data_IF_174257757615
#
_entry.id   IF_174257757615
#
_cell.length_a   1.000
_cell.length_b   1.000
_cell.length_c   1.000
_cell.angle_alpha   90.00
_cell.angle_beta   90.00
_cell.angle_gamma   90.00
#
_symmetry.space_group_name_H-M   'P 1'
#
loop_
_entity.id
_entity.type
_entity.pdbx_description
1 polymer ?
#
# COMPACT_ATOMS: atom_id res chain seq x y z
N UNK A 1 28.07 9.73 54.68
CA UNK A 1 26.48 9.61 54.42
C UNK A 1 26.23 10.62 53.44
N UNK A 2 26.86 11.37 51.96
CA UNK A 2 26.19 12.20 51.62
C UNK A 2 26.67 11.71 49.88
N UNK A 3 27.50 10.97 49.46
CA UNK A 3 28.24 10.39 48.37
C UNK A 3 26.81 9.30 47.29
N UNK A 4 26.40 8.56 48.49
CA UNK A 4 25.15 7.60 47.68
C UNK A 4 24.17 8.22 47.79
N UNK A 5 23.70 9.24 47.98
CA UNK A 5 22.37 9.88 47.73
C UNK A 5 21.74 10.73 46.25
N UNK A 6 23.22 11.02 46.04
CA UNK A 6 23.30 11.26 44.78
C UNK A 6 23.53 10.61 43.46
N UNK A 7 23.81 9.30 43.78
CA UNK A 7 23.88 8.25 42.74
C UNK A 7 22.47 7.60 42.24
N UNK A 8 21.38 7.72 43.47
CA UNK A 8 19.80 7.21 42.93
C UNK A 8 19.13 8.09 42.42
N UNK A 9 19.77 9.33 41.65
CA UNK A 9 18.74 10.65 40.93
C UNK A 9 19.07 10.81 39.69
N UNK A 10 20.46 9.97 39.00
CA UNK A 10 20.75 9.92 37.73
C UNK A 10 20.29 8.67 36.77
N UNK A 11 19.02 8.30 37.29
CA UNK A 11 18.41 7.45 36.27
C UNK A 11 17.59 8.28 35.50
N UNK A 12 18.20 9.21 34.60
CA UNK A 12 17.75 9.97 33.35
C UNK A 12 17.47 8.99 32.64
N UNK A 13 16.06 9.10 32.45
CA UNK A 13 15.32 8.03 31.24
C UNK A 13 15.75 8.52 30.09
N UNK A 14 16.67 7.60 29.26
CA UNK A 14 16.72 8.03 27.62
C UNK A 14 15.58 7.13 27.34
N UNK A 15 14.99 7.74 27.52
CA UNK A 15 13.51 7.38 26.52
C UNK A 15 13.75 7.35 25.36
N UNK A 16 13.89 6.75 23.81
CA UNK A 16 14.56 6.92 23.03
C UNK A 16 12.67 7.49 22.26
N UNK A 17 13.05 8.78 21.73
CA UNK A 17 11.78 9.15 21.20
C UNK A 17 11.12 8.40 20.34
N UNK A 18 9.97 7.78 20.75
CA UNK A 18 9.37 6.92 20.02
C UNK A 18 8.69 8.06 18.94
N UNK A 19 9.21 7.89 17.39
CA UNK A 19 8.29 8.48 16.49
C UNK A 19 7.20 7.76 16.49
N UNK A 20 5.76 8.13 16.96
CA UNK A 20 4.58 7.81 16.87
C UNK A 20 4.13 7.43 15.69
N UNK A 21 3.70 6.40 15.21
CA UNK A 21 2.79 5.81 13.83
C UNK A 21 1.86 7.13 14.06
N UNK A 22 2.03 7.61 12.73
CA UNK A 22 0.81 8.21 12.82
C UNK A 22 -0.51 7.84 11.45
N UNK A 23 -1.89 8.07 11.90
CA UNK A 23 -2.40 7.54 10.67
C UNK A 23 -2.96 7.90 9.44
N UNK A 24 -2.58 7.46 8.42
CA UNK A 24 -2.62 7.75 7.00
C UNK A 24 -3.63 7.15 6.32
N UNK A 25 -4.58 7.50 5.25
CA UNK A 25 -5.13 6.85 4.59
C UNK A 25 -4.10 6.54 3.32
N UNK A 26 -4.28 4.97 2.95
CA UNK A 26 -3.74 4.38 1.59
C UNK A 26 -4.63 4.08 0.94
N UNK A 27 -4.15 4.62 -0.07
CA UNK A 27 -5.50 3.86 -1.33
C UNK A 27 -4.79 3.51 -2.56
N UNK A 28 -5.27 2.60 -2.89
CA UNK A 28 -4.86 1.84 -4.06
C UNK A 28 -5.54 1.37 -5.50
N UNK A 29 -4.92 1.56 -6.83
CA UNK A 29 -5.86 0.82 -7.65
C UNK A 29 -4.92 0.25 -8.27
N UNK A 30 -4.94 -1.22 -8.50
CA UNK A 30 -4.18 -2.35 -9.37
C UNK A 30 -5.34 -2.32 -10.53
N UNK A 31 -4.11 -2.06 -11.65
CA UNK A 31 -4.67 -2.30 -13.32
C UNK A 31 -4.01 -3.03 -13.65
N UNK A 32 -4.88 -3.97 -14.98
CA UNK A 32 -3.91 -4.14 -16.25
C UNK A 32 -3.98 -3.38 -17.47
N UNK A 33 -2.42 -3.56 -18.29
CA UNK A 33 -2.25 -2.45 -19.30
C UNK A 33 -3.02 -3.54 -20.36
N UNK A 34 -3.96 -3.43 -21.22
CA UNK A 34 -4.79 -4.00 -22.38
C UNK A 34 -4.01 -4.35 -23.50
N UNK A 35 -2.73 -3.10 -23.68
CA UNK A 35 -1.89 -3.07 -24.81
C UNK A 35 -0.83 -3.84 -24.65
N UNK A 36 -0.13 -4.01 -23.72
CA UNK A 36 0.59 -5.14 -23.45
C UNK A 36 0.34 -6.64 -23.21
N UNK A 37 0.86 -7.59 -23.83
CA UNK A 37 0.94 -8.72 -23.35
C UNK A 37 0.80 -9.42 -22.22
N UNK A 38 -0.15 -10.52 -21.98
CA UNK A 38 -0.06 -11.20 -20.36
C UNK A 38 0.72 -11.81 -20.55
N UNK A 39 1.61 -11.66 -19.22
CA UNK A 39 2.51 -12.57 -19.06
C UNK A 39 2.40 -13.29 -17.72
N UNK A 40 2.27 -14.61 -18.01
CA UNK A 40 2.25 -15.88 -17.00
C UNK A 40 3.40 -16.19 -16.31
N UNK A 41 3.22 -16.15 -14.86
CA UNK A 41 4.22 -16.66 -13.74
C UNK A 41 3.84 -17.83 -13.13
N UNK A 42 4.27 -17.97 -11.88
CA UNK A 42 4.43 -19.35 -11.42
C UNK A 42 3.16 -18.34 -9.89
N UNK A 43 1.98 -19.43 -9.94
CA UNK A 43 1.30 -19.44 -9.37
C UNK A 43 1.77 -18.75 -7.46
N UNK A 44 1.21 -18.29 -6.80
CA UNK A 44 1.58 -17.41 -5.37
C UNK A 44 2.26 -18.74 -4.81
N UNK A 45 2.63 -18.63 -3.72
CA UNK A 45 3.40 -19.51 -3.09
C UNK A 45 2.09 -19.56 -2.25
N UNK A 46 1.67 -20.63 -1.05
CA UNK A 46 0.86 -20.86 -0.03
C UNK A 46 0.69 -20.03 0.61
N UNK A 47 1.72 -19.33 1.18
CA UNK A 47 2.34 -18.61 2.04
C UNK A 47 2.45 -17.45 1.51
N UNK A 48 1.82 -16.83 0.42
CA UNK A 48 1.79 -15.55 -0.02
C UNK A 48 1.80 -14.18 1.06
N UNK A 49 0.80 -14.17 2.10
CA UNK A 49 1.04 -13.18 3.01
C UNK A 49 2.26 -13.08 4.19
N UNK A 50 2.80 -14.04 4.05
CA UNK A 50 4.17 -13.87 4.64
C UNK A 50 3.94 -13.40 6.80
N UNK A 51 2.80 -13.84 7.08
CA UNK A 51 2.61 -13.46 7.92
C UNK A 51 2.28 -12.03 8.14
N UNK A 52 1.66 -11.12 7.28
CA UNK A 52 1.22 -9.69 6.90
C UNK A 52 0.00 -9.41 7.25
N UNK A 53 -0.22 -8.19 7.81
CA UNK A 53 -1.39 -8.25 8.68
C UNK A 53 -2.70 -7.99 7.63
N UNK A 54 -3.54 -8.79 7.84
CA UNK A 54 -4.19 -8.75 6.47
C UNK A 54 -5.54 -7.30 7.08
N UNK A 55 -6.25 -6.71 6.31
CA UNK A 55 -7.17 -5.94 5.89
C UNK A 55 -8.30 -6.15 6.83
N UNK A 56 -8.57 -5.47 7.66
CA UNK A 56 -9.91 -5.54 8.30
C UNK A 56 -11.00 -5.16 7.32
N UNK A 57 -12.47 -5.30 8.44
CA UNK A 57 -13.40 -5.42 7.45
C UNK A 57 -13.97 -3.91 7.02
N UNK A 58 -13.37 -3.12 8.28
CA UNK A 58 -13.69 -1.72 7.72
C UNK A 58 -12.75 -1.09 7.06
N UNK A 59 -13.22 -0.80 5.35
CA UNK A 59 -12.10 0.12 4.49
C UNK A 59 -12.52 1.36 4.58
N UNK A 60 -11.84 2.17 4.21
CA UNK A 60 -11.65 4.01 4.35
C UNK A 60 -12.87 4.07 3.05
N UNK A 61 -13.51 5.03 2.73
CA UNK A 61 -14.04 5.81 1.46
C UNK A 61 -13.34 6.00 0.78
N UNK A 62 -13.24 5.77 -0.46
CA UNK A 62 -12.00 6.11 -1.59
C UNK A 62 -12.58 7.29 -2.03
N UNK A 63 -11.18 7.80 -1.94
CA UNK A 63 -11.20 9.45 -3.01
C UNK A 63 -10.47 9.72 -4.28
N UNK A 64 -10.07 8.23 -5.47
CA UNK A 64 -9.82 8.62 -6.34
C UNK A 64 -10.61 8.32 -7.49
N UNK A 65 -12.01 7.74 -7.09
CA UNK A 65 -12.99 7.27 -8.22
C UNK A 65 -13.17 7.52 -9.24
N UNK A 66 -13.01 9.04 -9.56
CA UNK A 66 -13.02 9.92 -10.79
C UNK A 66 -11.79 9.25 -11.46
N UNK A 67 -10.59 8.56 -10.87
CA UNK A 67 -9.17 8.16 -11.25
C UNK A 67 -10.12 6.84 -11.98
N UNK A 68 -10.46 6.10 -11.33
CA UNK A 68 -11.29 4.72 -11.18
C UNK A 68 -12.07 4.91 -12.85
N UNK A 69 -12.98 5.24 -12.38
CA UNK A 69 -13.95 6.16 -13.96
C UNK A 69 -13.00 6.20 -15.34
N UNK A 70 -12.40 7.03 -14.90
CA UNK A 70 -11.30 7.44 -16.67
C UNK A 70 -10.70 6.05 -16.30
N UNK A 71 -9.76 5.36 -16.07
CA UNK A 71 -9.38 4.54 -16.28
C UNK A 71 -10.37 3.35 -16.60
N UNK A 72 -11.74 3.01 -16.44
CA UNK A 72 -12.67 1.95 -17.46
C UNK A 72 -13.46 2.33 -17.80
N UNK A 73 -13.23 3.43 -18.13
CA UNK A 73 -13.97 4.47 -19.38
C UNK A 73 -12.74 4.06 -20.81
N UNK A 74 -11.40 3.77 -20.40
CA UNK A 74 -10.40 3.48 -21.31
C UNK A 74 -9.87 2.13 -21.66
N UNK A 75 -10.47 1.70 -23.17
CA UNK A 75 -10.03 0.22 -23.55
C UNK A 75 -8.77 -0.51 -22.96
N UNK A 76 -8.00 0.31 -22.94
CA UNK A 76 -6.11 0.22 -23.10
C UNK A 76 -6.01 0.09 -21.52
N UNK A 77 -7.05 0.14 -20.57
CA UNK A 77 -6.99 -0.54 -19.32
C UNK A 77 -7.84 -1.29 -18.54
N UNK A 78 -7.97 -2.24 -17.28
CA UNK A 78 -8.71 -3.18 -16.51
C UNK A 78 -8.36 -2.83 -15.30
N UNK A 79 -9.53 -2.19 -14.54
CA UNK A 79 -9.41 -1.86 -13.03
C UNK A 79 -9.85 -3.18 -12.47
N UNK A 80 -8.18 -3.62 -11.79
CA UNK A 80 -8.72 -5.34 -11.09
C UNK A 80 -8.84 -5.40 -9.68
N UNK A 81 -8.44 -3.92 -9.00
CA UNK A 81 -8.77 -3.99 -7.79
C UNK A 81 -8.44 -2.77 -7.57
N UNK A 82 -9.82 -1.78 -6.66
CA UNK A 82 -9.89 -0.91 -6.13
C UNK A 82 -10.02 -0.91 -4.19
N UNK A 83 -9.28 -0.44 -3.74
CA UNK A 83 -9.08 -0.46 -2.23
C UNK A 83 -8.96 0.91 -1.42
N UNK A 84 -9.05 1.68 -0.62
CA UNK A 84 -8.66 2.28 0.54
C UNK A 84 -8.88 2.36 1.96
N UNK A 85 -7.74 2.25 3.12
CA UNK A 85 -8.07 2.15 4.30
C UNK A 85 -7.02 2.76 4.94
N UNK A 86 -7.20 2.84 6.36
CA UNK A 86 -6.23 3.70 7.36
C UNK A 86 -5.42 2.96 7.62
N UNK A 87 -4.35 3.09 7.69
CA UNK A 87 -2.82 2.45 8.36
C UNK A 87 -2.57 3.51 8.66
N UNK A 88 -1.47 3.05 10.41
CA UNK A 88 -0.87 3.66 10.99
C UNK A 88 0.60 3.31 10.15
N UNK A 89 1.63 4.55 10.08
CA UNK A 89 2.69 3.99 9.36
C UNK A 89 3.88 5.34 10.44
N UNK A 90 4.97 4.21 10.26
CA UNK A 90 5.48 5.52 10.87
C UNK A 90 7.46 4.95 10.32
N UNK A 91 8.51 5.22 10.98
CA UNK A 91 9.94 4.61 10.48
C UNK A 91 10.09 3.10 10.46
N UNK A 92 9.23 2.44 11.38
CA UNK A 92 9.21 1.02 10.66
C UNK A 92 8.17 0.62 9.57
N UNK A 93 8.22 -0.69 8.79
CA UNK A 93 7.38 -1.47 7.74
C UNK A 93 6.04 -1.89 8.42
N UNK A 94 5.35 -1.02 7.85
CA UNK A 94 4.13 -1.62 7.95
C UNK A 94 3.67 -2.78 6.79
N UNK A 95 3.40 -3.88 7.29
CA UNK A 95 3.05 -4.86 6.21
C UNK A 95 1.63 -5.08 5.85
N UNK A 96 1.00 -5.14 4.87
CA UNK A 96 -0.42 -5.60 4.49
C UNK A 96 -0.45 -6.70 4.27
N UNK A 97 -1.47 -7.68 4.20
CA UNK A 97 -2.05 -8.43 3.09
C UNK A 97 -3.38 -7.83 2.74
N UNK A 98 -3.33 -7.54 1.07
CA UNK A 98 -4.65 -7.79 0.28
C UNK A 98 -4.74 -8.77 -0.42
N UNK A 99 -6.25 -9.39 -0.43
CA UNK A 99 -6.88 -10.39 -1.34
C UNK A 99 -8.29 -9.62 -1.57
N UNK A 100 -8.79 -10.21 -2.90
CA UNK A 100 -10.01 -9.95 -3.64
C UNK A 100 -10.38 -10.73 -3.93
N UNK A 101 -11.61 -11.11 -4.14
CA UNK A 101 -12.70 -12.48 -4.56
C UNK A 101 -12.93 -13.77 -3.85
N UNK A 102 -13.57 -14.43 -4.14
CA UNK A 102 -14.14 -15.58 -3.53
C UNK A 102 -12.33 -16.67 -3.14
N UNK A 103 -11.54 -17.15 -1.84
CA UNK A 103 -10.90 -18.20 -1.49
C UNK A 103 -11.16 -19.27 -2.33
N UNK A 104 -9.94 -19.91 -2.70
CA UNK A 104 -10.31 -20.92 -3.42
C UNK A 104 -8.75 -21.76 -3.10
N UNK A 105 -9.10 -23.02 -1.94
CA UNK A 105 -8.03 -23.57 -1.05
C UNK A 105 -6.50 -22.84 -0.65
N UNK A 106 -7.12 -21.79 0.09
CA UNK A 106 -6.20 -21.02 0.45
C UNK A 106 -5.64 -19.74 -0.57
N UNK A 107 -5.61 -19.49 -1.56
CA UNK A 107 -5.73 -18.86 -2.70
C UNK A 107 -6.71 -17.62 -2.83
N UNK A 108 -6.27 -16.50 -3.61
CA UNK A 108 -7.79 -15.68 -3.85
C UNK A 108 -7.55 -15.29 -5.38
N UNK A 109 -8.63 -14.87 -5.98
CA UNK A 109 -7.92 -14.12 -7.29
C UNK A 109 -7.02 -13.15 -7.66
N UNK A 110 -7.30 -12.13 -6.27
CA UNK A 110 -6.14 -11.37 -6.34
C UNK A 110 -5.72 -11.52 -4.95
N UNK A 111 -4.36 -11.58 -5.01
CA UNK A 111 -3.97 -11.50 -3.72
C UNK A 111 -2.23 -11.05 -3.59
N UNK A 112 -1.85 -10.00 -1.98
CA UNK A 112 -0.52 -10.15 -2.34
C UNK A 112 -0.18 -9.27 -1.29
N UNK A 113 1.03 -8.67 -0.63
CA UNK A 113 1.62 -8.31 -0.31
C UNK A 113 2.08 -6.85 -0.26
N UNK A 114 1.53 -5.34 0.28
CA UNK A 114 1.94 -4.17 0.73
C UNK A 114 2.66 -3.93 1.85
N UNK A 115 4.17 -3.77 1.73
CA UNK A 115 4.91 -2.99 2.82
C UNK A 115 4.80 -1.30 2.64
N UNK A 116 4.77 -0.68 3.48
CA UNK A 116 5.06 0.94 3.41
C UNK A 116 5.69 1.00 4.61
N UNK A 117 6.74 2.22 4.66
CA UNK A 117 7.27 2.62 5.42
C UNK A 117 7.40 3.93 5.43
N UNK A 118 7.10 5.22 6.44
CA UNK A 118 7.50 6.44 6.43
C UNK A 118 9.17 6.88 6.63
N UNK A 119 9.39 7.87 5.55
CA UNK A 119 10.52 8.28 6.14
C UNK A 119 10.48 9.77 5.36
N UNK A 120 11.68 10.77 4.83
CA UNK A 120 11.70 11.65 4.34
C UNK A 120 10.36 11.25 2.27
N UNK A 121 10.90 9.92 2.25
CA UNK A 121 9.89 9.88 1.14
C UNK A 121 8.94 8.51 1.89
N UNK A 122 8.47 7.73 1.18
CA UNK A 122 7.73 6.82 1.45
C UNK A 122 8.28 5.05 0.25
N UNK A 123 9.13 4.69 1.61
CA UNK A 123 9.08 3.49 0.59
C UNK A 123 8.09 2.22 0.89
N UNK A 124 8.10 1.81 -0.62
CA UNK A 124 6.74 1.01 -1.06
C UNK A 124 7.48 -0.51 -1.49
N UNK A 125 7.35 -1.72 -0.70
CA UNK A 125 7.20 -2.57 -1.82
C UNK A 125 5.71 -3.37 -1.85
N UNK A 126 5.58 -3.80 -3.33
CA UNK A 126 4.66 -4.37 -3.67
C UNK A 126 4.81 -5.93 -4.57
N UNK A 127 3.48 -6.71 -3.79
CA UNK A 127 4.10 -8.39 -4.49
C UNK A 127 2.89 -8.72 -4.63
N UNK A 128 1.93 -8.99 -6.33
CA UNK A 128 1.13 -9.38 -5.98
C UNK A 128 1.26 -10.06 -7.18
N UNK A 129 0.11 -11.67 -7.03
CA UNK A 129 -0.96 -12.44 -7.82
C UNK A 129 -2.20 -12.22 -8.32
N UNK A 130 -2.38 -12.51 -9.71
CA UNK A 130 -3.62 -12.21 -10.30
C UNK A 130 -4.19 -13.94 -10.89
N UNK A 131 -4.64 -14.39 -9.92
CA UNK A 131 -4.80 -15.97 -10.06
C UNK A 131 -6.10 -16.17 -11.08
N UNK A 132 -5.90 -17.15 -11.86
CA UNK A 132 -7.14 -17.80 -12.77
C UNK A 132 -7.17 -19.18 -12.48
N UNK A 133 -8.63 -19.45 -11.49
CA UNK A 133 -9.08 -20.36 -11.37
C UNK A 133 -9.84 -21.56 -12.68
N UNK A 134 -9.58 -22.51 -12.43
CA UNK A 134 -10.78 -23.44 -13.00
C UNK A 134 -11.91 -23.73 -12.46
N UNK A 135 -12.90 -24.39 -12.59
CA UNK A 135 -14.16 -25.25 -12.45
C UNK A 135 -14.07 -25.78 -11.52
N UNK A 136 -12.50 -26.03 -10.75
CA UNK A 136 -12.29 -26.92 -9.19
C UNK A 136 -11.92 -26.25 -8.48
N UNK A 137 -11.81 -25.04 -8.56
CA UNK A 137 -10.47 -23.87 -7.67
C UNK A 137 -9.23 -24.26 -7.79
N UNK A 138 -8.73 -24.85 -8.86
CA UNK A 138 -7.41 -24.79 -8.62
C UNK A 138 -6.69 -24.03 -9.75
N UNK A 139 -5.76 -22.92 -9.32
CA UNK A 139 -5.18 -21.89 -9.98
C UNK A 139 -4.25 -22.86 -11.33
N UNK A 140 -4.67 -22.38 -12.35
CA UNK A 140 -4.51 -22.69 -13.97
C UNK A 140 -3.41 -21.59 -14.41
N UNK A 141 -3.35 -20.38 -14.06
CA UNK A 141 -2.48 -19.58 -14.67
C UNK A 141 -2.49 -18.15 -13.49
N UNK A 142 -1.43 -17.40 -13.28
CA UNK A 142 -1.13 -16.67 -12.76
C UNK A 142 -0.05 -15.37 -13.29
N UNK A 143 -0.44 -14.20 -13.39
CA UNK A 143 0.01 -12.98 -13.38
C UNK A 143 0.86 -12.37 -12.39
N UNK A 144 2.28 -11.84 -11.93
CA UNK A 144 2.96 -11.62 -11.29
C UNK A 144 3.25 -9.67 -11.92
N UNK A 145 2.96 -8.94 -10.49
CA UNK A 145 2.77 -7.51 -10.16
C UNK A 145 4.30 -7.50 -9.05
N UNK A 146 5.41 -7.20 -9.22
CA UNK A 146 6.30 -7.10 -8.01
C UNK A 146 7.06 -5.99 -8.33
N UNK A 147 7.23 -5.24 -7.60
CA UNK A 147 8.20 -3.81 -7.37
C UNK A 147 8.57 -3.42 -6.09
N UNK A 148 9.70 -3.35 -6.06
CA UNK A 148 10.52 -3.19 -4.61
C UNK A 148 10.97 -1.83 -4.37
N UNK A 149 11.36 -1.69 -3.37
CA UNK A 149 12.67 0.09 -2.64
C UNK A 149 11.83 0.93 -3.87
N UNK A 150 10.55 1.23 -4.21
CA UNK A 150 10.09 2.03 -4.62
C UNK A 150 9.82 3.25 -3.48
N UNK A 151 10.39 4.75 -3.96
CA UNK A 151 10.94 5.85 -2.88
C UNK A 151 9.34 6.50 -3.91
N UNK A 152 8.55 7.03 -3.33
CA UNK A 152 7.59 7.38 -3.35
C UNK A 152 7.16 8.94 -3.07
N UNK A 153 6.95 10.29 -3.34
CA UNK A 153 6.22 10.99 -2.70
C UNK A 153 4.66 11.25 -1.83
N UNK A 154 4.66 11.39 -0.67
CA UNK A 154 3.44 11.85 -0.16
C UNK A 154 2.47 12.27 -0.38
N UNK A 155 1.02 12.00 -0.75
CA UNK A 155 -0.11 13.12 -0.84
C UNK A 155 -0.87 13.30 -2.62
N UNK A 156 0.49 12.52 -3.14
CA UNK A 156 0.84 12.79 -4.32
C UNK A 156 0.21 11.13 -4.93
N UNK A 157 -0.68 11.20 -6.19
CA UNK A 157 -0.70 9.86 -7.08
C UNK A 157 0.44 9.33 -7.28
N UNK A 158 1.16 7.81 -7.25
CA UNK A 158 2.04 7.68 -7.59
C UNK A 158 1.86 6.40 -8.42
N UNK A 159 2.56 6.59 -9.53
CA UNK A 159 2.35 4.83 -10.50
C UNK A 159 3.39 4.17 -10.59
N UNK A 160 3.40 2.49 -10.07
CA UNK A 160 4.65 1.63 -10.15
C UNK A 160 4.36 1.06 -11.55
N UNK A 161 5.42 0.65 -12.25
CA UNK A 161 5.05 0.08 -13.45
C UNK A 161 5.68 -1.40 -13.37
N UNK A 162 4.66 -2.27 -13.50
CA UNK A 162 5.36 -3.94 -14.02
C UNK A 162 5.23 -4.39 -14.62
N UNK A 163 4.90 -3.57 -16.21
CA UNK A 163 4.63 -3.82 -17.53
C UNK A 163 3.58 -4.16 -17.96
N UNK A 164 2.88 -5.09 -17.94
CA UNK A 164 1.49 -5.47 -18.34
C UNK A 164 0.47 -5.17 -17.27
N UNK A 165 0.92 -5.09 -15.98
CA UNK A 165 0.26 -4.82 -14.55
C UNK A 165 1.03 -3.44 -13.89
N UNK A 166 -0.19 -2.64 -13.45
CA UNK A 166 0.48 -1.58 -12.93
C UNK A 166 -0.27 -1.46 -11.40
N UNK A 167 0.43 -0.25 -10.42
CA UNK A 167 0.07 -0.18 -9.37
C UNK A 167 -0.20 1.29 -9.29
N UNK A 168 -1.78 2.04 -9.21
CA UNK A 168 -1.56 3.34 -8.43
C UNK A 168 -2.11 3.77 -7.14
N UNK A 169 -0.70 4.21 -6.55
CA UNK A 169 -0.78 4.41 -4.76
C UNK A 169 -0.87 5.78 -4.46
N UNK A 170 -1.97 6.13 -3.47
CA UNK A 170 -1.50 7.63 -2.96
C UNK A 170 -2.06 7.00 -1.50
N UNK A 171 -0.93 7.81 -1.00
CA UNK A 171 -0.82 7.81 0.71
C UNK A 171 -1.05 8.99 1.19
N UNK A 172 -2.25 9.47 1.79
CA UNK A 172 -2.69 10.69 2.02
C UNK A 172 -2.64 10.49 3.88
N UNK A 173 -2.05 11.31 4.25
CA UNK A 173 -1.49 11.79 6.22
C UNK A 173 -3.27 12.30 6.32
N UNK A 174 -4.06 11.65 7.58
CA UNK A 174 -5.26 12.07 8.58
C UNK A 174 -4.84 12.99 8.86
N UNK A 175 -3.67 13.47 9.96
CA UNK A 175 -3.56 14.11 10.61
C UNK A 175 -2.68 15.33 10.15
N UNK A 176 -2.09 15.93 9.03
CA UNK A 176 -1.58 17.08 8.19
C UNK A 176 -3.01 17.85 7.87
N UNK A 177 -2.55 19.27 8.32
CA UNK A 177 -3.14 20.04 8.06
C UNK A 177 -3.04 20.47 6.21
N UNK A 178 -4.27 20.60 5.91
CA UNK A 178 -4.55 20.86 4.49
C UNK A 178 -3.08 21.77 3.70
N UNK A 179 -2.74 21.49 2.70
CA UNK A 179 -1.94 22.50 2.41
C UNK A 179 -2.16 24.15 2.35
N UNK A 180 -2.08 24.75 2.71
CA UNK A 180 -2.36 26.49 2.68
C UNK A 180 -2.52 26.96 1.07
N UNK A 181 -3.71 27.26 0.44
CA UNK A 181 -3.59 27.96 -0.79
C UNK A 181 -2.42 28.68 -1.18
N UNK A 182 -2.07 28.23 -2.55
CA UNK A 182 -1.14 29.67 -2.97
C UNK A 182 -2.14 30.68 -2.47
N UNK A 183 -1.13 32.32 -2.24
CA UNK A 183 -1.21 33.19 -1.56
C UNK A 183 -1.92 33.76 -3.02
N UNK A 184 -2.84 34.74 -3.28
CA UNK A 184 -3.46 34.94 -4.86
C UNK A 184 -2.76 36.37 -4.95
N UNK A 185 -2.02 35.66 -6.48
CA UNK A 185 -1.41 36.80 -6.92
C UNK A 185 -1.58 37.66 -7.06
N UNK A 186 -0.21 38.45 -6.71
CA UNK A 186 -0.09 40.44 -6.43
C UNK A 186 -0.14 40.37 -7.89
N UNK A 187 -1.28 40.83 -8.74
CA UNK A 187 -1.27 41.60 -10.11
C UNK A 187 -0.99 42.76 -9.82
N UNK A 188 0.56 43.15 -10.20
CA UNK A 188 1.17 44.37 -10.42
C UNK A 188 0.16 45.51 -11.51
#
# INVERSE_FOLDING_TARGET
MRLFRILSLLLVVVAPTAFADSPYQVEMILVRQNAEPVINSRAAPENWDAGAARLGDKLSPPRLSNIVDKLRADSSYTVLLHKAWEQNLGEQPAKVAISDGQEQFGQFPIEGVLSLQLGRFTDIDADFWINTFDSNGSVIASEHFAQKDVRTKNNQLNYLDGGHLALLIKITSLTAKPPSAPPPDIQD
#
